data_IF_509211370995
#
_entry.id   IF_509211370995
#
_cell.length_a   1.000
_cell.length_b   1.000
_cell.length_c   1.000
_cell.angle_alpha   90.00
_cell.angle_beta   90.00
_cell.angle_gamma   90.00
#
_symmetry.space_group_name_H-M   'P 1'
#
loop_
_entity.id
_entity.type
_entity.pdbx_description
1 polymer ?
#
# COMPACT_ATOMS: atom_id res chain seq x y z
N UNK A 1 127.26 32.22 -79.25
CA UNK A 1 126.28 31.27 -79.92
C UNK A 1 126.39 29.75 -78.96
N UNK A 2 125.60 29.76 -77.47
CA UNK A 2 124.28 29.06 -78.00
C UNK A 2 124.53 27.19 -77.78
N UNK A 3 124.81 26.84 -77.11
CA UNK A 3 123.54 26.40 -76.37
C UNK A 3 123.68 24.56 -75.29
N UNK A 4 123.56 25.24 -74.00
CA UNK A 4 123.22 23.81 -73.45
C UNK A 4 122.06 23.02 -74.05
N UNK A 5 121.94 21.36 -73.20
CA UNK A 5 120.86 20.71 -72.83
C UNK A 5 121.48 20.06 -71.03
N UNK A 6 120.85 20.87 -70.08
CA UNK A 6 120.81 20.10 -69.34
C UNK A 6 120.36 18.64 -69.53
N UNK A 7 120.51 17.80 -68.58
CA UNK A 7 119.68 16.60 -68.49
C UNK A 7 119.31 17.01 -67.00
N UNK A 8 117.61 16.64 -66.96
CA UNK A 8 117.37 16.77 -66.41
C UNK A 8 117.04 15.35 -65.30
N UNK A 9 117.56 15.88 -64.06
CA UNK A 9 117.67 14.69 -62.90
C UNK A 9 115.99 14.60 -62.34
N UNK A 10 115.07 13.79 -63.17
CA UNK A 10 113.63 13.95 -62.42
C UNK A 10 113.59 12.32 -62.23
N UNK A 11 114.17 11.55 -61.53
CA UNK A 11 113.87 10.85 -60.17
C UNK A 11 113.23 11.00 -59.05
N UNK A 12 111.92 10.78 -59.26
CA UNK A 12 110.80 10.19 -57.89
C UNK A 12 110.03 11.03 -57.63
N UNK A 13 109.04 11.82 -58.58
CA UNK A 13 107.52 12.72 -58.59
C UNK A 13 106.65 12.17 -59.40
N UNK A 14 106.62 11.46 -60.17
CA UNK A 14 105.44 10.74 -60.31
C UNK A 14 105.24 9.20 -60.04
N UNK A 15 105.17 8.23 -59.07
CA UNK A 15 105.07 7.58 -58.31
C UNK A 15 104.43 8.32 -57.14
N UNK A 16 104.92 9.16 -56.24
CA UNK A 16 104.00 9.50 -55.39
C UNK A 16 102.68 10.03 -55.15
N UNK A 17 102.80 10.99 -56.12
CA UNK A 17 101.28 11.40 -56.36
C UNK A 17 100.59 10.93 -56.95
N UNK A 18 100.54 10.09 -57.53
CA UNK A 18 99.54 8.75 -58.12
C UNK A 18 99.32 7.77 -56.68
N UNK A 19 100.42 7.61 -56.25
CA UNK A 19 100.31 6.48 -54.99
C UNK A 19 99.19 7.19 -53.85
N UNK A 20 99.28 8.51 -53.68
CA UNK A 20 98.37 9.09 -52.56
C UNK A 20 97.25 9.27 -53.52
N UNK A 21 97.04 9.60 -55.02
CA UNK A 21 95.59 9.60 -55.05
C UNK A 21 94.91 8.13 -55.38
N UNK A 22 95.55 7.23 -55.65
CA UNK A 22 95.14 5.75 -55.18
C UNK A 22 94.54 5.03 -54.42
N UNK A 23 95.45 5.73 -52.84
CA UNK A 23 95.48 5.89 -51.24
C UNK A 23 93.98 6.45 -51.21
N UNK A 24 93.24 7.38 -51.50
CA UNK A 24 92.36 8.08 -51.34
C UNK A 24 91.16 7.49 -51.94
N UNK A 25 91.49 7.12 -53.11
CA UNK A 25 90.38 6.27 -53.92
C UNK A 25 90.12 5.28 -52.91
N UNK A 26 90.82 4.34 -52.68
CA UNK A 26 90.78 3.16 -52.10
C UNK A 26 90.07 3.60 -50.61
N UNK A 27 90.60 4.56 -49.78
CA UNK A 27 89.75 4.99 -48.56
C UNK A 27 88.08 5.36 -48.73
N UNK A 28 87.81 6.14 -50.20
CA UNK A 28 86.85 6.37 -50.37
C UNK A 28 85.82 5.14 -51.08
N UNK A 29 86.42 4.24 -51.94
CA UNK A 29 85.75 2.90 -52.08
C UNK A 29 85.08 1.90 -50.33
N UNK A 30 86.17 2.16 -49.79
CA UNK A 30 85.77 1.63 -48.35
C UNK A 30 84.51 2.28 -47.32
N UNK A 31 84.57 3.56 -47.69
CA UNK A 31 83.42 4.28 -46.99
C UNK A 31 82.05 4.28 -47.57
N UNK A 32 82.48 3.73 -49.02
CA UNK A 32 81.22 3.84 -49.86
C UNK A 32 80.27 2.11 -49.46
N UNK A 33 81.46 1.50 -49.81
CA UNK A 33 81.09 0.42 -49.27
C UNK A 33 80.45 -0.33 -47.85
N UNK A 34 80.75 0.68 -46.67
CA UNK A 34 80.48 0.97 -45.28
C UNK A 34 79.12 1.61 -45.15
N UNK A 35 78.88 2.57 -46.09
CA UNK A 35 77.72 3.64 -46.00
C UNK A 35 76.32 3.07 -46.88
N UNK A 36 77.05 1.87 -47.92
CA UNK A 36 75.89 1.21 -48.75
C UNK A 36 75.14 -0.02 -47.54
N UNK A 37 76.11 -0.54 -47.26
CA UNK A 37 75.74 -1.33 -46.17
C UNK A 37 74.81 -0.76 -44.97
N UNK A 38 75.21 0.27 -44.28
CA UNK A 38 74.69 0.96 -43.60
C UNK A 38 72.97 0.77 -44.03
N UNK A 39 72.94 1.68 -45.38
CA UNK A 39 71.67 2.09 -46.20
C UNK A 39 71.17 1.12 -45.76
N UNK A 40 71.36 0.05 -46.48
CA UNK A 40 70.90 -1.60 -46.69
C UNK A 40 70.23 -1.56 -45.36
N UNK A 41 70.91 -1.41 -44.13
CA UNK A 41 70.67 -2.28 -42.62
C UNK A 41 69.23 -1.01 -42.26
N UNK A 42 69.34 0.30 -42.64
CA UNK A 42 68.65 1.05 -42.10
C UNK A 42 67.49 0.91 -43.25
N UNK A 43 67.22 0.43 -44.46
CA UNK A 43 65.99 0.10 -45.37
C UNK A 43 65.17 -0.87 -44.46
N UNK A 44 66.14 -2.19 -44.20
CA UNK A 44 65.79 -3.56 -43.32
C UNK A 44 64.78 -3.30 -42.65
N UNK A 45 65.55 -2.24 -41.51
CA UNK A 45 64.72 -1.93 -40.06
C UNK A 45 63.49 -0.91 -40.28
N UNK A 46 63.09 0.07 -41.41
CA UNK A 46 62.36 0.68 -41.86
C UNK A 46 61.20 -0.26 -42.45
N UNK A 47 61.44 -1.51 -43.23
CA UNK A 47 60.36 -2.52 -43.91
C UNK A 47 59.96 -3.30 -42.57
N UNK A 48 60.54 -3.56 -41.34
CA UNK A 48 60.24 -4.34 -40.00
C UNK A 48 59.37 -3.13 -39.80
N UNK A 49 59.73 -1.98 -39.15
CA UNK A 49 58.59 -1.06 -38.80
C UNK A 49 58.10 -1.09 -39.40
N UNK A 50 57.70 -0.91 -40.37
CA UNK A 50 56.35 -0.39 -41.27
C UNK A 50 55.26 -1.88 -41.18
N UNK A 51 55.81 -3.02 -41.42
CA UNK A 51 55.20 -4.05 -40.99
C UNK A 51 54.81 -4.08 -39.71
N UNK A 52 54.95 -3.78 -39.02
CA UNK A 52 54.66 -3.41 -37.26
C UNK A 52 53.62 -2.81 -37.02
N UNK A 53 54.20 -1.42 -37.57
CA UNK A 53 53.23 -0.72 -37.89
C UNK A 53 51.50 -0.64 -38.08
N UNK A 54 51.98 -1.09 -39.40
CA UNK A 54 50.52 -1.81 -40.13
C UNK A 54 49.71 -2.90 -39.51
N UNK A 55 50.51 -3.96 -38.31
CA UNK A 55 49.83 -5.12 -37.52
C UNK A 55 49.42 -3.88 -36.36
N UNK A 56 50.10 -3.09 -35.57
CA UNK A 56 49.76 -2.07 -34.79
C UNK A 56 48.46 -1.23 -34.91
N UNK A 57 48.18 -0.87 -36.29
CA UNK A 57 46.73 -0.03 -36.45
C UNK A 57 45.60 -0.92 -36.81
N UNK A 58 46.39 -2.28 -36.99
CA UNK A 58 44.93 -3.12 -37.65
C UNK A 58 44.66 -3.73 -36.17
N UNK A 59 45.29 -3.85 -35.04
CA UNK A 59 44.79 -3.93 -33.68
C UNK A 59 43.94 -2.91 -33.24
N UNK A 60 44.58 -1.42 -33.21
CA UNK A 60 43.58 -0.54 -32.77
C UNK A 60 42.42 -0.36 -33.53
N UNK A 61 41.88 -0.99 -34.92
CA UNK A 61 40.98 -0.63 -35.28
C UNK A 61 40.15 -1.70 -34.86
N UNK A 62 40.37 -3.04 -34.51
CA UNK A 62 39.52 -3.71 -33.58
C UNK A 62 39.08 -3.62 -32.26
N UNK A 63 40.15 -3.03 -31.38
CA UNK A 63 39.82 -2.44 -30.25
C UNK A 63 38.71 -1.22 -30.44
N UNK A 64 39.10 -0.13 -30.87
CA UNK A 64 38.14 0.92 -31.29
C UNK A 64 36.73 0.35 -31.64
N UNK A 65 36.87 -0.96 -33.08
CA UNK A 65 35.36 -1.31 -33.09
C UNK A 65 34.44 -2.12 -31.83
N UNK A 66 35.76 -2.93 -31.17
CA UNK A 66 34.89 -3.50 -29.92
C UNK A 66 34.43 -2.21 -29.02
N UNK A 67 35.13 -1.33 -28.49
CA UNK A 67 34.68 -0.27 -27.56
C UNK A 67 33.61 0.29 -28.27
N UNK A 68 33.17 0.67 -29.06
CA UNK A 68 31.89 1.10 -29.83
C UNK A 68 30.99 0.41 -30.20
N UNK A 69 31.27 -1.28 -30.11
CA UNK A 69 30.17 -1.85 -30.05
C UNK A 69 29.09 -2.44 -28.33
N UNK A 70 30.27 -2.13 -27.23
CA UNK A 70 30.49 -2.21 -26.22
C UNK A 70 29.46 -0.79 -25.82
N UNK A 71 30.60 0.19 -26.18
CA UNK A 71 29.44 1.20 -25.53
C UNK A 71 27.86 1.58 -25.90
N UNK A 72 28.10 1.35 -27.21
CA UNK A 72 26.36 0.93 -27.89
C UNK A 72 25.51 -0.49 -26.74
N UNK A 73 26.14 -1.26 -26.68
CA UNK A 73 25.41 -1.99 -25.86
C UNK A 73 25.08 -1.66 -24.43
N UNK A 74 26.11 -0.82 -23.90
CA UNK A 74 26.03 -0.34 -22.62
C UNK A 74 24.73 0.80 -22.57
N UNK A 75 25.31 1.45 -23.50
CA UNK A 75 23.71 2.75 -23.67
C UNK A 75 22.62 1.81 -23.65
N UNK A 76 22.18 0.91 -24.44
CA UNK A 76 21.32 0.30 -24.50
C UNK A 76 20.55 -0.08 -23.55
N UNK A 77 21.28 -1.11 -22.80
CA UNK A 77 20.98 -1.41 -21.35
C UNK A 77 20.88 -0.31 -20.23
N UNK A 78 21.52 0.41 -20.22
CA UNK A 78 21.11 1.75 -19.37
C UNK A 78 19.50 2.32 -19.75
N UNK A 79 19.37 2.52 -20.48
CA UNK A 79 18.18 2.87 -21.43
C UNK A 79 17.06 1.91 -20.86
N UNK A 80 17.22 1.05 -20.80
CA UNK A 80 16.40 -0.25 -20.72
C UNK A 80 16.05 -0.30 -19.53
N UNK A 81 17.25 -0.33 -18.47
CA UNK A 81 17.13 -0.58 -16.97
C UNK A 81 16.64 0.72 -16.45
N UNK A 82 17.16 2.14 -16.92
CA UNK A 82 16.35 3.20 -16.80
C UNK A 82 14.64 2.91 -16.80
N UNK A 83 14.21 2.56 -18.08
CA UNK A 83 12.59 1.92 -18.29
C UNK A 83 12.19 1.31 -17.05
N UNK A 84 12.79 0.28 -17.05
CA UNK A 84 12.47 -0.96 -15.91
C UNK A 84 12.38 -0.28 -14.21
N UNK A 85 13.74 0.40 -14.35
CA UNK A 85 13.20 1.10 -12.46
C UNK A 85 12.05 2.13 -12.51
N UNK A 86 12.06 3.23 -13.59
CA UNK A 86 10.61 3.86 -13.66
C UNK A 86 9.39 3.32 -13.54
N UNK A 87 9.24 1.82 -14.13
CA UNK A 87 7.86 0.80 -14.00
C UNK A 87 7.61 0.52 -12.57
N UNK A 88 8.79 -0.16 -12.44
CA UNK A 88 9.12 -0.75 -10.88
C UNK A 88 8.96 0.54 -9.91
N UNK A 89 9.15 1.45 -9.90
CA UNK A 89 9.03 2.61 -8.71
C UNK A 89 7.43 2.86 -9.06
N UNK A 90 6.57 3.11 -10.36
CA UNK A 90 5.07 3.60 -10.10
C UNK A 90 4.36 2.45 -9.88
N UNK A 91 5.21 0.64 -10.02
CA UNK A 91 4.41 -0.07 -9.87
C UNK A 91 3.94 -0.17 -7.84
N UNK A 92 5.43 0.04 -7.21
CA UNK A 92 5.76 0.15 -5.66
C UNK A 92 5.00 1.33 -4.93
N UNK A 93 4.94 2.32 -5.73
CA UNK A 93 3.88 3.33 -5.49
C UNK A 93 2.49 3.32 -5.00
N UNK A 94 2.05 2.13 -6.48
CA UNK A 94 0.82 1.81 -6.57
C UNK A 94 0.42 0.91 -5.57
N UNK A 95 1.14 0.15 -5.35
CA UNK A 95 0.88 -1.11 -4.32
C UNK A 95 0.92 -0.48 -2.42
N UNK A 96 1.56 0.85 -2.67
CA UNK A 96 1.81 1.24 -1.29
C UNK A 96 0.33 2.07 -1.09
N UNK A 97 -0.04 2.75 -2.00
CA UNK A 97 -1.75 3.46 -2.29
C UNK A 97 -2.68 2.31 -1.86
N UNK A 98 -2.53 1.22 -2.47
CA UNK A 98 -3.69 0.44 -2.52
C UNK A 98 -3.18 -0.06 -0.91
N UNK A 99 -2.68 -0.55 -0.54
CA UNK A 99 -1.91 -0.89 1.49
C UNK A 99 -2.32 0.21 1.90
N UNK A 100 -2.38 0.99 1.92
CA UNK A 100 -2.87 2.68 2.65
C UNK A 100 -4.60 2.35 2.73
N UNK A 101 -5.16 2.39 1.78
CA UNK A 101 -6.51 2.51 0.97
C UNK A 101 -7.28 0.72 2.08
N UNK A 102 -6.20 -0.34 1.76
CA UNK A 102 -6.88 -1.29 2.81
C UNK A 102 -6.51 -1.34 3.96
N UNK A 103 -5.66 -1.00 4.38
CA UNK A 103 -5.49 -0.44 6.01
C UNK A 103 -6.53 0.56 6.37
N UNK A 104 -6.83 1.52 5.58
CA UNK A 104 -8.06 2.34 6.10
C UNK A 104 -9.26 1.66 6.32
N UNK A 105 -9.88 1.19 5.19
CA UNK A 105 -10.87 -0.07 5.32
C UNK A 105 -11.54 -0.51 6.39
N UNK A 106 -9.76 -1.66 6.62
CA UNK A 106 -9.97 -2.53 7.36
C UNK A 106 -10.19 -1.98 9.32
N UNK A 107 -9.19 -0.89 9.26
CA UNK A 107 -9.67 0.04 10.35
C UNK A 107 -10.84 0.70 10.69
N UNK A 108 -11.71 0.77 9.25
CA UNK A 108 -12.92 1.18 9.74
C UNK A 108 -14.02 0.14 9.83
N UNK A 109 -14.00 -1.24 9.50
CA UNK A 109 -14.59 -2.30 9.71
C UNK A 109 -14.04 -3.04 10.78
N UNK A 110 -13.05 -2.55 11.66
CA UNK A 110 -12.70 -3.15 12.99
C UNK A 110 -13.40 -2.09 14.24
N UNK A 111 -13.61 -0.73 13.45
CA UNK A 111 -14.12 0.15 14.93
C UNK A 111 -15.48 0.01 14.20
N UNK A 112 -16.66 -0.08 13.40
CA UNK A 112 -17.73 -0.55 13.24
C UNK A 112 -18.02 -2.40 14.22
N UNK A 113 -17.12 -2.88 13.94
CA UNK A 113 -17.07 -4.79 14.95
C UNK A 113 -17.02 -4.09 16.46
N UNK A 114 -16.53 -3.21 16.56
CA UNK A 114 -15.68 -2.80 18.20
C UNK A 114 -17.47 -2.12 18.30
N UNK A 115 -18.14 -1.08 17.55
CA UNK A 115 -19.30 -0.38 18.14
C UNK A 115 -20.52 -1.78 18.38
N UNK A 116 -20.54 -2.71 17.48
CA UNK A 116 -21.22 -3.29 17.71
C UNK A 116 -21.16 -4.34 18.81
N UNK A 117 -19.92 -4.99 19.04
CA UNK A 117 -20.00 -5.71 20.19
C UNK A 117 -20.26 -5.10 21.98
N UNK A 118 -20.07 -3.59 21.99
CA UNK A 118 -20.34 -2.67 22.65
C UNK A 118 -21.76 -2.58 22.71
N UNK A 119 -22.55 -2.32 21.77
CA UNK A 119 -24.16 -2.03 21.89
C UNK A 119 -24.25 -3.75 21.78
N UNK A 120 -24.17 -4.71 22.12
CA UNK A 120 -24.57 -6.32 22.17
C UNK A 120 -24.06 -6.68 23.60
N UNK A 121 -23.16 -6.05 23.84
CA UNK A 121 -22.99 -5.83 25.41
C UNK A 121 -23.66 -4.64 26.04
N UNK A 122 -24.49 -4.08 25.58
CA UNK A 122 -25.33 -3.25 26.32
C UNK A 122 -26.62 -3.96 26.05
N UNK A 123 -27.09 -4.74 25.26
CA UNK A 123 -28.33 -5.89 25.04
C UNK A 123 -28.76 -6.77 25.99
N UNK A 124 -27.18 -6.99 26.80
CA UNK A 124 -26.98 -8.01 27.68
C UNK A 124 -28.27 -7.75 29.27
N UNK A 125 -29.06 -8.45 29.41
CA UNK A 125 -29.66 -8.62 30.26
C UNK A 125 -28.93 -8.89 31.46
N UNK A 126 -28.68 -7.80 32.48
CA UNK A 126 -28.23 -8.10 34.18
C UNK A 126 -28.78 -9.03 34.90
N UNK A 127 -29.26 -9.98 35.10
CA UNK A 127 -30.36 -10.93 35.92
C UNK A 127 -29.30 -11.48 36.77
N UNK A 128 -28.20 -11.36 37.07
CA UNK A 128 -27.56 -11.92 38.39
C UNK A 128 -26.87 -11.05 39.48
N UNK A 129 -26.64 -9.31 38.74
CA UNK A 129 -25.13 -9.08 39.82
C UNK A 129 -26.00 -8.45 41.11
N UNK A 130 -27.65 -8.47 41.19
CA UNK A 130 -27.86 -7.94 42.42
C UNK A 130 -28.51 -8.65 43.46
N UNK A 131 -28.06 -10.30 43.61
CA UNK A 131 -28.10 -10.52 45.09
C UNK A 131 -28.50 -12.48 44.57
N UNK A 132 -27.46 -12.86 45.11
CA UNK A 132 -27.75 -14.67 45.31
C UNK A 132 -28.45 -14.89 46.22
N UNK A 133 -29.68 -14.68 46.33
CA UNK A 133 -30.52 -15.07 47.13
C UNK A 133 -31.60 -16.16 46.73
N UNK A 134 -31.92 -17.41 46.78
CA UNK A 134 -33.31 -17.83 46.13
C UNK A 134 -34.00 -17.05 46.50
N UNK A 135 -34.50 -17.40 44.73
CA UNK A 135 -35.55 -15.99 44.35
C UNK A 135 -36.98 -17.05 44.63
N UNK A 136 -37.96 -16.12 45.76
CA UNK A 136 -39.06 -15.66 45.90
C UNK A 136 -39.39 -14.54 45.41
N UNK A 137 -39.55 -15.17 43.74
CA UNK A 137 -40.06 -13.63 42.61
C UNK A 137 -41.47 -13.25 43.37
N UNK A 138 -41.43 -12.21 43.58
CA UNK A 138 -42.81 -11.71 44.03
C UNK A 138 -43.56 -11.15 42.40
N UNK A 139 -45.24 -11.30 42.34
CA UNK A 139 -45.55 -11.16 40.84
C UNK A 139 -45.18 -10.09 40.36
N UNK A 140 -44.49 -8.73 41.03
CA UNK A 140 -44.29 -7.70 40.77
C UNK A 140 -42.72 -7.31 40.13
N UNK A 141 -42.06 -8.14 40.39
CA UNK A 141 -40.32 -8.72 40.14
C UNK A 141 -40.50 -9.38 38.82
N UNK A 142 -41.78 -10.27 38.53
CA UNK A 142 -41.70 -10.82 37.28
C UNK A 142 -42.32 -10.13 35.99
N UNK A 143 -43.03 -9.37 36.61
CA UNK A 143 -43.27 -8.39 35.47
C UNK A 143 -42.38 -7.55 35.11
N UNK A 144 -41.91 -7.13 36.00
CA UNK A 144 -40.53 -5.97 35.72
C UNK A 144 -39.38 -6.80 34.91
N UNK A 145 -38.97 -8.36 35.20
CA UNK A 145 -38.56 -8.73 34.44
C UNK A 145 -38.61 -9.04 32.70
N UNK A 146 -40.06 -9.40 32.35
CA UNK A 146 -40.92 -9.12 31.56
C UNK A 146 -40.60 -8.41 30.54
N UNK A 147 -40.85 -7.14 30.83
CA UNK A 147 -40.30 -5.66 30.52
C UNK A 147 -39.27 -5.65 29.63
N UNK A 148 -37.99 -5.83 30.67
CA UNK A 148 -36.48 -5.53 30.21
C UNK A 148 -36.13 -7.28 29.40
N UNK A 149 -36.81 -8.13 29.01
CA UNK A 149 -36.77 -8.97 28.29
C UNK A 149 -37.12 -8.29 26.52
N UNK A 150 -38.56 -7.10 27.09
CA UNK A 150 -39.30 -6.83 25.74
C UNK A 150 -37.86 -5.68 25.40
N UNK A 151 -37.56 -4.70 26.14
CA UNK A 151 -37.08 -3.85 25.99
C UNK A 151 -35.45 -4.47 24.84
N UNK A 152 -34.93 -5.77 25.97
CA UNK A 152 -34.14 -6.01 24.84
C UNK A 152 -34.13 -6.50 24.02
N UNK A 153 -35.25 -7.38 23.73
CA UNK A 153 -35.70 -7.69 22.00
C UNK A 153 -36.13 -6.67 21.35
N UNK A 154 -36.54 -5.47 21.56
CA UNK A 154 -36.33 -4.25 20.67
C UNK A 154 -35.21 -3.61 20.54
N UNK A 155 -34.10 -3.55 21.57
CA UNK A 155 -32.95 -3.01 21.33
C UNK A 155 -31.94 -3.88 20.21
N UNK A 156 -32.14 -4.92 19.91
CA UNK A 156 -31.50 -6.43 19.26
C UNK A 156 -32.23 -6.05 17.89
N UNK A 157 -33.26 -6.06 17.92
CA UNK A 157 -34.02 -5.85 16.50
C UNK A 157 -33.34 -4.50 15.64
N UNK A 158 -32.75 -3.27 16.40
CA UNK A 158 -32.41 -2.32 16.22
C UNK A 158 -31.42 -2.24 15.38
N UNK A 159 -30.09 -2.65 16.19
CA UNK A 159 -29.14 -3.28 16.20
C UNK A 159 -29.26 -4.08 14.30
N UNK A 160 -30.06 -5.13 14.29
CA UNK A 160 -29.70 -5.75 12.99
C UNK A 160 -30.21 -5.03 12.26
N UNK A 161 -31.32 -4.02 12.32
CA UNK A 161 -32.10 -2.75 11.17
C UNK A 161 -30.80 -2.45 10.51
N UNK A 162 -29.53 -1.79 11.74
CA UNK A 162 -28.58 -0.73 11.37
C UNK A 162 -27.69 -1.63 10.81
N UNK A 163 -27.67 -2.67 11.09
CA UNK A 163 -26.41 -3.20 10.54
C UNK A 163 -26.87 -3.85 9.25
N UNK A 164 -27.79 -4.15 8.98
CA UNK A 164 -28.81 -4.13 6.97
C UNK A 164 -28.28 -3.24 6.47
N UNK A 165 -28.31 -1.87 7.13
CA UNK A 165 -28.12 -0.59 6.19
C UNK A 165 -26.56 -0.25 5.75
N UNK A 166 -26.41 -0.58 4.50
CA UNK A 166 -25.21 -0.32 4.13
C UNK A 166 -25.40 0.97 3.02
N UNK A 167 -25.16 2.00 3.53
CA UNK A 167 -25.00 3.53 2.46
C UNK A 167 -23.43 3.04 2.41
N UNK A 168 -24.16 2.81 0.31
CA UNK A 168 -23.39 2.69 -0.09
C UNK A 168 -22.41 4.30 -0.81
N UNK A 169 -21.55 4.64 0.22
CA UNK A 169 -20.70 5.71 -0.51
C UNK A 169 -19.27 5.78 -0.29
N UNK A 170 -18.59 4.94 -0.32
CA UNK A 170 -17.35 5.60 -1.57
C UNK A 170 -16.72 4.79 -2.26
N UNK A 171 -17.33 5.81 -3.67
CA UNK A 171 -16.78 5.44 -4.86
C UNK A 171 -15.58 6.05 -5.05
N UNK A 172 -14.90 4.85 -5.35
CA UNK A 172 -13.16 5.62 -5.61
C UNK A 172 -13.33 4.46 -6.83
N UNK A 173 -13.67 4.96 -8.01
CA UNK A 173 -13.71 4.44 -9.19
C UNK A 173 -12.27 5.11 -9.21
N UNK A 174 -11.51 5.27 -8.56
CA UNK A 174 -10.33 5.95 -9.85
C UNK A 174 -8.51 5.64 -9.34
N UNK A 175 -8.90 4.50 -8.99
CA UNK A 175 -7.19 3.20 -9.07
C UNK A 175 -8.03 1.83 -9.25
N UNK A 176 -8.57 1.60 -10.51
CA UNK A 176 -8.69 0.85 -11.33
C UNK A 176 -6.95 -0.12 -11.03
N UNK A 177 -7.05 -1.33 -10.14
CA UNK A 177 -6.43 -2.03 -10.31
C UNK A 177 -5.63 -2.67 -8.65
N UNK A 178 -6.72 -2.78 -7.78
CA UNK A 178 -6.10 -3.47 -6.57
C UNK A 178 -6.60 -4.88 -7.08
N UNK A 179 -6.10 -5.49 -6.28
CA UNK A 179 -5.95 -6.92 -7.00
C UNK A 179 -7.46 -7.77 -6.63
N UNK A 180 -8.16 -7.41 -7.31
CA UNK A 180 -9.97 -8.31 -7.23
C UNK A 180 -10.10 -9.22 -6.55
N UNK A 181 -8.94 -10.20 -5.84
CA UNK A 181 -8.55 -11.24 -4.90
C UNK A 181 -8.81 -10.59 -3.53
N UNK A 182 -8.08 -9.67 -3.09
CA UNK A 182 -7.68 -9.19 -1.90
C UNK A 182 -8.38 -8.31 -1.65
N UNK A 183 -9.64 -7.69 -2.21
CA UNK A 183 -10.88 -6.89 -2.31
C UNK A 183 -11.85 -8.22 -2.13
N UNK A 184 -12.32 -9.01 -2.21
CA UNK A 184 -12.89 -9.74 -2.40
C UNK A 184 -12.99 -10.93 -0.80
N UNK A 185 -11.84 -10.78 -0.85
CA UNK A 185 -10.85 -11.16 0.81
C UNK A 185 -11.54 -10.62 2.08
N UNK A 186 -12.05 -9.57 1.29
CA UNK A 186 -12.07 -8.45 2.69
C UNK A 186 -13.65 -8.17 2.81
N UNK A 187 -14.66 -8.28 1.50
CA UNK A 187 -15.94 -8.45 1.49
C UNK A 187 -16.35 -9.02 2.00
N UNK A 188 -15.92 -10.56 1.69
CA UNK A 188 -15.70 -12.21 2.26
C UNK A 188 -16.21 -11.80 3.84
N UNK A 189 -14.60 -11.62 4.50
CA UNK A 189 -14.84 -11.30 5.61
C UNK A 189 -15.71 -10.31 6.35
N UNK A 190 -16.22 -9.39 5.86
CA UNK A 190 -17.40 -8.56 6.45
C UNK A 190 -18.79 -9.28 6.49
N UNK A 191 -18.91 -9.69 5.32
CA UNK A 191 -20.18 -10.85 5.50
C UNK A 191 -19.98 -11.88 5.87
N UNK A 192 -19.07 -12.40 6.09
CA UNK A 192 -19.13 -13.19 7.46
C UNK A 192 -18.83 -12.90 9.10
N UNK A 193 -18.63 -11.71 9.05
CA UNK A 193 -18.47 -10.96 10.55
C UNK A 193 -20.50 -10.79 10.64
N UNK A 194 -21.35 -10.30 9.73
CA UNK A 194 -22.54 -9.93 9.36
C UNK A 194 -23.61 -11.26 9.77
N UNK A 195 -22.99 -12.27 8.89
CA UNK A 195 -23.79 -13.29 9.67
C UNK A 195 -23.51 -13.80 10.88
N UNK A 196 -22.33 -13.83 11.56
CA UNK A 196 -22.27 -14.12 13.05
C UNK A 196 -22.90 -13.19 13.84
N UNK A 197 -23.27 -12.07 13.77
CA UNK A 197 -23.59 -10.90 14.53
C UNK A 197 -24.78 -11.32 14.15
N UNK A 198 -25.93 -11.38 13.31
CA UNK A 198 -27.22 -11.53 12.79
C UNK A 198 -27.44 -13.25 13.68
N UNK A 199 -26.16 -13.83 13.43
CA UNK A 199 -26.48 -15.32 14.27
C UNK A 199 -26.76 -15.22 15.72
N UNK A 200 -25.97 -14.68 16.14
CA UNK A 200 -25.89 -14.49 18.08
C UNK A 200 -27.32 -13.17 18.04
N UNK A 201 -27.62 -12.18 17.66
CA UNK A 201 -28.70 -11.88 18.03
C UNK A 201 -29.83 -12.68 17.63
N UNK A 202 -30.09 -13.11 16.72
CA UNK A 202 -31.04 -14.32 16.72
C UNK A 202 -31.17 -15.17 18.43
N UNK A 203 -29.93 -15.90 18.02
CA UNK A 203 -29.36 -16.75 19.28
C UNK A 203 -30.14 -16.12 20.53
N UNK A 204 -29.72 -15.19 20.87
CA UNK A 204 -30.37 -14.37 22.48
C UNK A 204 -31.36 -14.04 22.33
N UNK A 205 -32.57 -13.75 21.26
CA UNK A 205 -33.67 -13.17 20.91
C UNK A 205 -33.86 -14.69 21.19
N UNK A 206 -33.83 -15.67 21.14
CA UNK A 206 -34.24 -17.40 21.28
C UNK A 206 -34.20 -17.60 22.87
N UNK A 207 -33.07 -16.94 23.54
CA UNK A 207 -32.99 -17.12 25.14
C UNK A 207 -33.76 -16.02 25.74
N UNK A 208 -34.21 -15.17 24.78
CA UNK A 208 -35.19 -13.92 25.86
C UNK A 208 -36.55 -14.95 25.50
N UNK A 209 -37.13 -15.63 24.82
CA UNK A 209 -38.09 -15.92 24.73
C UNK A 209 -38.48 -17.58 26.03
N UNK A 210 -37.10 -17.93 25.98
CA UNK A 210 -37.03 -19.48 26.63
C UNK A 210 -37.26 -18.95 28.07
N UNK A 211 -36.58 -18.10 28.35
CA UNK A 211 -36.50 -17.89 29.93
C UNK A 211 -37.96 -16.75 30.24
N UNK A 212 -38.83 -15.95 28.89
CA UNK A 212 -40.42 -15.38 29.11
C UNK A 212 -41.39 -16.92 29.40
N UNK A 213 -40.96 -17.57 28.58
CA UNK A 213 -42.12 -18.46 28.88
C UNK A 213 -41.68 -19.51 30.08
N UNK A 214 -40.22 -19.59 31.16
CA UNK A 214 -40.35 -19.84 32.20
C UNK A 214 -40.91 -19.06 33.51
N UNK A 215 -40.61 -17.77 33.05
CA UNK A 215 -41.09 -16.85 34.18
C UNK A 215 -42.63 -16.62 34.08
N UNK A 216 -43.44 -17.28 33.14
CA UNK A 216 -44.88 -17.36 33.18
C UNK A 216 -45.55 -18.37 33.20
N UNK A 217 -44.37 -19.49 33.24
CA UNK A 217 -44.58 -20.85 33.72
C UNK A 217 -44.68 -20.77 35.80
N UNK A 218 -44.08 -20.45 36.06
CA UNK A 218 -43.76 -19.85 37.71
C UNK A 218 -45.04 -18.96 38.45
N UNK A 219 -44.91 -18.25 37.52
CA UNK A 219 -46.55 -17.18 38.00
C UNK A 219 -47.74 -18.08 38.13
N UNK A 220 -47.81 -19.02 36.92
CA UNK A 220 -49.19 -19.60 36.59
C UNK A 220 -49.22 -20.24 37.78
N UNK A 221 -48.20 -21.39 38.25
CA UNK A 221 -48.15 -22.64 39.29
C UNK A 221 -48.62 -21.83 40.72
N UNK A 222 -48.09 -20.37 41.08
CA UNK A 222 -48.26 -19.74 42.52
C UNK A 222 -49.85 -19.29 42.18
N UNK A 223 -50.74 -19.54 40.83
CA UNK A 223 -52.25 -19.08 41.39
C UNK A 223 -52.73 -20.37 41.60
N UNK A 224 -52.60 -21.25 41.07
CA UNK A 224 -53.02 -22.40 41.30
C UNK A 224 -53.50 -23.09 42.56
N UNK A 225 -51.83 -22.86 43.22
CA UNK A 225 -51.46 -22.87 44.92
C UNK A 225 -52.31 -22.06 45.15
N UNK A 226 -52.50 -21.23 45.50
CA UNK A 226 -53.41 -20.27 46.48
C UNK A 226 -55.00 -20.07 45.93
N UNK A 227 -55.40 -20.80 44.95
CA UNK A 227 -56.63 -20.93 45.08
C UNK A 227 -57.22 -22.38 45.37
N UNK A 228 -56.02 -22.74 45.43
CA UNK A 228 -56.27 -24.60 46.60
C UNK A 228 -56.06 -24.29 47.96
N UNK A 229 -55.76 -23.07 48.07
CA UNK A 229 -55.42 -23.00 49.89
C UNK A 229 -56.91 -21.34 50.14
N UNK A 230 -57.71 -21.44 48.92
CA UNK A 230 -59.08 -20.61 48.96
C UNK A 230 -59.88 -20.90 49.04
N UNK A 231 -60.51 -22.30 48.92
CA UNK A 231 -61.52 -23.25 48.94
C UNK A 231 -61.62 -23.96 50.08
N UNK A 232 -60.77 -23.61 51.44
CA UNK A 232 -61.02 -24.31 52.80
C UNK A 232 -61.86 -23.31 54.15
N UNK A 233 -62.17 -22.05 53.25
CA UNK A 233 -62.75 -20.88 54.02
C UNK A 233 -64.42 -21.01 53.93
N UNK A 234 -65.04 -21.14 54.47
CA UNK A 234 -66.79 -21.19 54.33
C UNK A 234 -67.18 -19.42 54.79
N UNK A 235 -68.32 -19.28 53.93
CA UNK A 235 -69.10 -18.25 53.92
C UNK A 235 -69.79 -18.19 55.26
N UNK A 236 -69.37 -16.58 55.78
CA UNK A 236 -71.14 -16.24 55.96
C UNK A 236 -71.31 -14.60 55.98
N UNK A 237 -72.16 -14.29 55.33
CA UNK A 237 -73.33 -13.61 55.62
C UNK A 237 -72.77 -11.61 55.61
N UNK A 238 -73.34 -11.07 55.08
CA UNK A 238 -74.81 -9.96 54.97
C UNK A 238 -74.30 -8.31 54.47
N UNK A 239 -75.22 -8.23 53.66
CA UNK A 239 -76.00 -7.22 52.90
C UNK A 239 -75.85 -5.41 53.71
N UNK A 240 -75.91 -4.58 52.97
CA UNK A 240 -76.32 -3.39 53.31
C UNK A 240 -75.61 -2.06 52.03
N UNK A 241 -76.03 -1.90 50.78
CA UNK A 241 -77.28 -1.18 50.39
C UNK A 241 -76.96 0.92 50.21
N UNK A 242 -76.63 0.83 49.26
CA UNK A 242 -77.32 2.34 48.86
C UNK A 242 -76.82 3.53 48.54
N UNK A 243 -77.15 4.37 48.08
CA UNK A 243 -76.94 5.82 47.53
C UNK A 243 -75.67 6.42 46.82
N UNK A 244 -76.11 6.50 45.43
CA UNK A 244 -75.98 8.16 44.70
C UNK A 244 -75.23 8.29 44.94
N UNK A 245 -75.00 9.56 44.06
CA UNK A 245 -74.33 10.69 44.00
C UNK A 245 -73.65 11.28 42.11
N UNK A 246 -73.93 12.01 41.37
CA UNK A 246 -73.67 12.66 40.11
C UNK A 246 -72.36 13.91 40.37
N UNK A 247 -71.77 13.71 39.47
CA UNK A 247 -71.30 14.84 38.64
C UNK A 247 -69.99 15.40 37.95
N UNK A 248 -70.06 15.51 36.71
CA UNK A 248 -69.27 16.04 35.43
C UNK A 248 -68.17 17.40 35.83
N UNK A 249 -67.04 17.76 34.89
CA UNK A 249 -66.49 18.61 34.63
C UNK A 249 -65.13 18.58 34.11
N UNK A 250 -64.61 18.46 33.55
CA UNK A 250 -64.54 18.99 32.17
C UNK A 250 -63.78 20.13 32.23
N UNK A 251 -62.76 20.50 31.83
CA UNK A 251 -61.99 21.59 31.64
C UNK A 251 -60.72 21.27 30.27
N UNK A 252 -60.54 21.51 29.19
CA UNK A 252 -59.44 21.79 28.24
C UNK A 252 -58.90 23.33 28.30
N UNK A 253 -57.74 23.08 28.23
CA UNK A 253 -57.10 24.25 27.74
C UNK A 253 -55.23 24.05 27.16
N UNK A 254 -55.33 24.54 25.84
CA UNK A 254 -54.51 25.09 25.32
C UNK A 254 -52.46 25.19 25.63
N UNK A 255 -52.31 24.53 24.69
CA UNK A 255 -51.00 25.07 23.86
C UNK A 255 -50.42 26.56 23.84
N UNK A 256 -49.09 26.54 24.43
CA UNK A 256 -48.32 27.89 23.75
C UNK A 256 -46.76 27.62 23.11
N UNK A 257 -46.67 27.97 21.74
CA UNK A 257 -45.76 28.16 20.86
C UNK A 257 -44.60 28.69 21.60
N UNK A 258 -43.55 28.62 21.22
CA UNK A 258 -42.22 29.54 20.56
C UNK A 258 -41.32 28.61 19.57
N UNK A 259 -40.71 28.68 18.26
CA UNK A 259 -40.07 30.21 18.10
C UNK A 259 -38.73 30.47 17.92
N UNK A 260 -37.58 30.04 17.58
CA UNK A 260 -36.38 30.84 17.41
C UNK A 260 -35.43 30.58 16.61
N UNK A 261 -35.14 30.03 15.50
CA UNK A 261 -34.68 31.43 14.57
C UNK A 261 -33.44 31.55 14.49
N UNK A 262 -32.51 31.46 13.63
CA UNK A 262 -31.41 32.40 13.39
C UNK A 262 -29.99 31.69 13.45
N UNK A 263 -29.42 32.21 12.27
CA UNK A 263 -27.68 32.30 11.73
C UNK A 263 -27.23 31.24 11.01
N UNK A 264 -27.25 31.56 9.63
CA UNK A 264 -26.21 32.15 8.52
C UNK A 264 -24.77 32.52 8.99
N UNK A 265 -24.03 32.14 8.03
CA UNK A 265 -22.34 32.34 8.10
C UNK A 265 -22.03 31.54 7.10
N UNK A 266 -21.46 32.71 5.67
CA UNK A 266 -20.77 32.18 4.62
C UNK A 266 -19.13 32.57 5.08
N UNK A 267 -18.55 32.24 4.11
CA UNK A 267 -17.40 33.00 3.58
C UNK A 267 -16.22 32.10 2.62
N UNK A 268 -16.03 32.88 1.40
CA UNK A 268 -15.20 32.42 0.62
C UNK A 268 -13.53 32.27 0.87
N UNK A 269 -13.08 31.76 -0.23
CA UNK A 269 -11.28 31.94 -0.61
C UNK A 269 -10.98 31.17 -1.56
N UNK A 270 -10.91 31.29 -2.67
CA UNK A 270 -9.80 31.85 -3.61
C UNK A 270 -8.23 31.28 -3.59
N UNK A 271 -7.71 31.48 -4.75
CA UNK A 271 -5.96 31.16 -4.80
C UNK A 271 -5.70 29.90 -4.70
N UNK A 272 -4.56 29.47 -5.81
CA UNK A 272 -3.87 29.33 -6.19
C UNK A 272 -3.26 28.54 -7.68
N UNK A 273 -2.82 30.28 -8.62
CA UNK A 273 -2.10 29.91 -9.70
C UNK A 273 -0.61 29.44 -9.55
N UNK A 274 0.24 29.10 -10.03
CA UNK A 274 1.72 29.27 -10.46
C UNK A 274 2.68 28.29 -11.08
N UNK A 275 3.06 28.34 -12.40
CA UNK A 275 4.31 27.98 -13.05
C UNK A 275 4.79 26.08 -12.88
N UNK A 276 5.53 25.94 -14.29
CA UNK A 276 6.18 26.31 -15.38
C UNK A 276 6.72 25.62 -16.36
N UNK A 277 6.30 25.46 -17.58
CA UNK A 277 7.67 25.87 -18.48
C UNK A 277 8.69 25.55 -17.87
N UNK A 278 9.68 24.37 -18.86
CA UNK A 278 11.00 24.58 -18.93
C UNK A 278 11.14 23.33 -19.85
N UNK A 279 11.71 23.32 -20.83
CA UNK A 279 12.62 22.42 -21.84
C UNK A 279 11.68 21.60 -22.76
#
# INVERSE_FOLDING_TARGET
>A
MINLPIKFQDQNLGTASTNASVIGEKSALEELDVTKKQLEDVLKRHEELEIKSKADIKVLVKEVKSLRNSQAELKKGLSQSQKEKSDAERLLQLEKQCAEHAKTARQKLLHECGQLRNRLQECSIGFLAENGKELVVDSASVSHALDLLITSDNQIDLLIAEFAQDDDNVSIDELHKIDDETRALDDELRNMLKDIFTDNARLRKQVNEVLRCALKMDTSSQKDDDLSRRGALGTDTSVEKDDEGSLSRGHDLKTVTSSEKDDEGSLSEEAVHISSLER
#
